data_IF_682481746897
#
_entry.id   IF_682481746897
#
_cell.length_a   1.000
_cell.length_b   1.000
_cell.length_c   1.000
_cell.angle_alpha   90.00
_cell.angle_beta   90.00
_cell.angle_gamma   90.00
#
_symmetry.space_group_name_H-M   'P 1'
#
loop_
_entity.id
_entity.type
_entity.pdbx_description
1 polymer ?
#
# COMPACT_ATOMS: atom_id res chain seq x y z
N UNK A 1 -5.09 -17.87 -76.81
CA UNK A 1 -6.11 -16.63 -76.52
C UNK A 1 -7.11 -17.28 -75.55
N UNK A 2 -6.91 -15.83 -74.97
CA UNK A 2 -6.92 -15.83 -73.27
C UNK A 2 -8.76 -15.13 -72.95
N UNK A 3 -9.59 -16.18 -72.71
CA UNK A 3 -10.57 -14.80 -71.90
C UNK A 3 -10.82 -14.79 -70.45
N UNK A 4 -9.98 -13.50 -69.65
CA UNK A 4 -10.38 -12.91 -68.64
C UNK A 4 -12.00 -12.66 -68.12
N UNK A 5 -11.83 -13.56 -66.87
CA UNK A 5 -13.25 -13.22 -66.42
C UNK A 5 -12.88 -11.88 -65.60
N UNK A 6 -14.13 -11.06 -65.68
CA UNK A 6 -14.18 -9.35 -65.13
C UNK A 6 -14.13 -9.52 -63.93
N UNK A 7 -13.81 -8.95 -63.14
CA UNK A 7 -13.79 -8.25 -61.67
C UNK A 7 -15.09 -7.39 -61.77
N UNK A 8 -16.06 -8.02 -61.26
CA UNK A 8 -17.37 -7.01 -60.48
C UNK A 8 -17.13 -6.93 -58.85
N UNK A 9 -16.44 -5.66 -58.46
CA UNK A 9 -16.13 -5.11 -57.23
C UNK A 9 -17.62 -4.90 -56.54
N UNK A 10 -18.22 -5.56 -55.82
CA UNK A 10 -19.70 -5.76 -54.74
C UNK A 10 -18.65 -5.02 -53.33
N UNK A 11 -18.74 -3.50 -53.62
CA UNK A 11 -18.89 -2.43 -52.19
C UNK A 11 -19.19 -3.04 -51.24
N UNK A 12 -19.21 -3.71 -50.93
CA UNK A 12 -19.88 -3.86 -49.24
C UNK A 12 -19.86 -2.50 -48.03
N UNK A 13 -20.50 -1.60 -48.73
CA UNK A 13 -20.24 -0.38 -47.48
C UNK A 13 -20.86 -0.94 -46.46
N UNK A 14 -20.27 -1.66 -45.28
CA UNK A 14 -20.89 -1.65 -43.70
C UNK A 14 -20.83 -0.14 -43.18
N UNK A 15 -22.32 -0.07 -43.14
CA UNK A 15 -22.50 1.41 -42.21
C UNK A 15 -21.88 0.66 -40.75
N UNK A 16 -21.12 1.65 -40.31
CA UNK A 16 -20.77 2.44 -39.26
C UNK A 16 -21.59 2.40 -38.47
N UNK A 17 -22.29 1.65 -37.54
CA UNK A 17 -23.34 1.91 -36.63
C UNK A 17 -22.50 2.88 -35.54
N UNK A 18 -22.84 3.95 -35.59
CA UNK A 18 -22.20 4.70 -34.15
C UNK A 18 -22.59 4.10 -32.95
N UNK A 19 -21.83 4.01 -31.95
CA UNK A 19 -22.19 3.39 -30.61
C UNK A 19 -23.06 4.71 -29.97
N UNK A 20 -24.23 3.83 -29.17
CA UNK A 20 -24.66 5.11 -28.98
C UNK A 20 -23.99 5.99 -27.89
N UNK A 21 -24.27 7.74 -27.97
CA UNK A 21 -23.60 8.27 -26.53
C UNK A 21 -24.53 7.97 -25.16
N UNK A 22 -23.87 7.01 -24.17
CA UNK A 22 -24.06 6.91 -22.91
C UNK A 22 -23.81 8.62 -22.47
N UNK A 23 -25.10 9.00 -22.27
CA UNK A 23 -25.10 10.33 -21.69
C UNK A 23 -25.04 10.20 -19.62
N UNK A 24 -24.07 9.99 -19.39
CA UNK A 24 -23.65 9.57 -18.22
C UNK A 24 -24.44 10.53 -17.12
N UNK A 25 -25.13 10.60 -16.35
CA UNK A 25 -25.76 11.78 -15.61
C UNK A 25 -24.94 12.70 -14.97
N UNK A 26 -24.63 14.05 -15.10
CA UNK A 26 -23.92 15.03 -14.57
C UNK A 26 -24.25 14.73 -13.15
N UNK A 27 -22.73 14.33 -12.41
CA UNK A 27 -22.77 14.03 -10.90
C UNK A 27 -23.56 15.03 -9.92
N UNK A 28 -24.69 14.91 -9.65
CA UNK A 28 -25.34 16.19 -8.68
C UNK A 28 -23.94 16.86 -7.10
N UNK A 29 -23.78 17.48 -7.44
CA UNK A 29 -23.00 17.90 -6.67
C UNK A 29 -22.76 17.11 -5.38
N UNK A 30 -21.88 16.58 -4.88
CA UNK A 30 -21.79 15.18 -3.45
C UNK A 30 -21.87 16.26 -2.65
N UNK A 31 -22.84 16.96 -2.39
CA UNK A 31 -22.38 17.43 -0.38
C UNK A 31 -21.10 16.74 0.28
N UNK A 32 -20.02 18.05 0.01
CA UNK A 32 -19.03 17.91 1.49
C UNK A 32 -18.98 17.04 2.18
N UNK A 33 -19.56 15.71 1.93
CA UNK A 33 -19.24 14.58 3.10
C UNK A 33 -17.71 15.25 3.49
N UNK A 34 -17.67 15.96 4.75
CA UNK A 34 -16.55 15.81 5.77
C UNK A 34 -16.28 14.54 5.86
N UNK A 35 -15.58 14.05 6.08
CA UNK A 35 -15.34 12.28 6.55
C UNK A 35 -16.01 12.36 8.50
N UNK A 36 -16.77 11.97 8.24
CA UNK A 36 -17.57 11.66 9.78
C UNK A 36 -16.63 12.43 11.09
N UNK A 37 -16.98 13.48 11.68
CA UNK A 37 -16.23 13.52 12.76
C UNK A 37 -16.22 12.26 13.43
N UNK A 38 -14.30 12.28 14.05
CA UNK A 38 -14.48 10.59 14.65
C UNK A 38 -15.16 10.21 16.04
N UNK A 39 -15.68 9.71 15.96
CA UNK A 39 -16.67 9.01 17.55
C UNK A 39 -15.50 9.39 18.09
N UNK A 40 -14.56 9.43 18.36
CA UNK A 40 -13.22 9.79 19.40
C UNK A 40 -13.36 10.91 20.10
N UNK A 41 -13.91 10.99 21.16
CA UNK A 41 -13.85 12.24 22.04
C UNK A 41 -12.58 13.36 21.72
N UNK A 42 -11.79 12.11 21.63
CA UNK A 42 -10.28 13.08 21.54
C UNK A 42 -9.79 13.02 20.16
N UNK A 43 -10.02 13.29 19.34
CA UNK A 43 -10.22 13.03 17.37
C UNK A 43 -11.22 14.67 16.52
N UNK A 44 -10.57 15.34 16.65
CA UNK A 44 -11.00 16.35 15.53
C UNK A 44 -10.52 16.65 14.31
N UNK A 45 -11.23 16.82 13.18
CA UNK A 45 -10.92 17.24 11.87
C UNK A 45 -11.00 18.55 11.79
N UNK A 46 -9.79 19.12 11.32
CA UNK A 46 -9.69 20.76 10.91
C UNK A 46 -9.18 20.65 9.64
N UNK A 47 -8.86 21.93 8.87
CA UNK A 47 -8.98 22.50 7.83
C UNK A 47 -7.20 22.90 7.44
N UNK A 48 -6.37 22.98 6.77
CA UNK A 48 -5.21 23.94 6.28
C UNK A 48 -5.17 25.62 6.88
N UNK A 49 -6.39 26.13 6.92
CA UNK A 49 -6.60 27.53 7.16
C UNK A 49 -7.10 27.93 8.39
N UNK A 50 -7.06 26.69 9.25
CA UNK A 50 -7.82 27.18 10.38
C UNK A 50 -6.75 27.53 11.37
N UNK A 51 -6.88 28.21 12.16
CA UNK A 51 -5.94 28.90 13.06
C UNK A 51 -5.35 27.98 14.12
N UNK A 52 -4.00 27.84 14.04
CA UNK A 52 -3.46 26.92 14.82
C UNK A 52 -3.83 27.15 16.76
N UNK A 53 -3.92 25.88 17.43
CA UNK A 53 -4.19 26.07 18.77
C UNK A 53 -3.30 26.21 19.29
N UNK A 54 -3.60 27.17 20.48
CA UNK A 54 -2.10 27.33 21.40
C UNK A 54 -1.92 26.77 21.84
N UNK A 55 -0.55 26.39 21.71
CA UNK A 55 0.74 25.38 22.72
C UNK A 55 0.49 23.63 21.49
N UNK A 56 0.18 24.00 20.33
CA UNK A 56 -0.21 23.13 19.30
C UNK A 56 0.88 23.18 18.17
N UNK A 57 1.91 22.42 17.71
CA UNK A 57 2.64 22.27 16.68
C UNK A 57 1.75 20.91 15.25
N UNK A 58 2.43 21.19 14.18
CA UNK A 58 1.90 20.48 12.84
C UNK A 58 2.98 19.16 12.73
N UNK A 59 2.51 18.36 12.99
CA UNK A 59 2.86 16.76 12.57
C UNK A 59 2.65 16.33 10.94
N UNK A 60 4.22 16.57 10.15
CA UNK A 60 3.17 16.13 8.77
C UNK A 60 3.43 14.41 8.69
N UNK A 61 2.07 13.73 7.59
CA UNK A 61 2.31 12.64 7.46
C UNK A 61 3.42 12.47 7.03
N UNK A 62 4.22 11.14 7.14
CA UNK A 62 5.27 10.73 6.57
C UNK A 62 5.90 9.56 7.46
N UNK A 63 6.35 10.12 9.14
CA UNK A 63 6.36 8.81 9.84
C UNK A 63 5.61 7.95 10.73
N UNK A 64 5.67 6.71 10.56
CA UNK A 64 4.45 6.37 11.26
C UNK A 64 5.05 6.02 12.63
N UNK A 65 6.07 6.12 13.10
CA UNK A 65 6.49 6.15 14.50
C UNK A 65 5.80 7.45 15.09
N UNK A 66 6.37 8.69 14.88
CA UNK A 66 6.13 9.99 15.28
C UNK A 66 4.48 9.75 15.48
N UNK A 67 4.24 10.18 13.84
CA UNK A 67 2.35 9.96 13.64
C UNK A 67 1.67 9.25 14.98
N UNK A 68 2.06 7.69 14.88
CA UNK A 68 1.58 7.17 16.06
C UNK A 68 1.99 7.36 17.25
N UNK A 69 2.99 7.49 18.14
CA UNK A 69 3.28 7.73 19.34
C UNK A 69 2.36 9.16 19.65
N UNK A 70 2.55 10.22 18.69
CA UNK A 70 1.96 11.66 19.29
C UNK A 70 0.29 11.62 19.08
N UNK A 71 -0.26 10.61 18.19
CA UNK A 71 -1.88 10.60 18.70
C UNK A 71 -2.01 9.51 19.51
N UNK A 72 -0.91 8.79 19.88
CA UNK A 72 -1.36 7.97 20.91
C UNK A 72 -1.08 8.98 22.55
N UNK A 73 -0.12 9.63 22.85
CA UNK A 73 0.39 10.19 24.08
C UNK A 73 -0.42 11.21 24.37
N UNK A 74 -0.76 12.26 23.14
CA UNK A 74 -2.03 13.16 23.15
C UNK A 74 -3.68 12.83 23.98
N UNK A 75 -3.88 11.61 23.85
CA UNK A 75 -5.35 10.53 24.33
C UNK A 75 -4.85 10.26 25.58
N UNK A 76 -3.66 9.92 25.93
CA UNK A 76 -3.61 9.45 26.83
C UNK A 76 -3.15 10.55 28.34
N UNK A 77 -2.86 12.02 27.69
CA UNK A 77 -3.41 12.81 28.40
C UNK A 77 -4.40 13.37 28.39
N UNK A 78 -5.30 13.13 27.70
CA UNK A 78 -6.75 13.85 27.76
C UNK A 78 -7.24 14.52 26.62
N UNK A 79 -6.26 14.80 25.79
CA UNK A 79 -6.18 16.10 25.09
C UNK A 79 -6.50 15.69 23.60
N UNK A 80 -7.15 16.39 22.96
CA UNK A 80 -7.66 16.43 21.58
C UNK A 80 -6.29 16.36 20.61
N UNK A 81 -6.59 15.20 19.24
CA UNK A 81 -5.99 14.99 18.64
C UNK A 81 -6.54 16.00 17.24
N UNK A 82 -5.70 17.26 16.36
CA UNK A 82 -6.51 17.59 15.45
C UNK A 82 -6.35 16.47 14.00
N UNK A 83 -6.66 16.21 13.36
CA UNK A 83 -6.66 15.43 12.13
C UNK A 83 -6.91 17.10 10.77
N UNK A 84 -5.77 17.15 9.91
CA UNK A 84 -5.03 18.06 9.03
C UNK A 84 -5.23 17.56 8.01
N UNK A 85 -6.59 18.04 7.27
CA UNK A 85 -7.25 17.97 5.95
C UNK A 85 -7.07 18.94 4.68
N UNK A 86 -6.35 18.48 3.40
CA UNK A 86 -7.02 19.59 1.98
C UNK A 86 -8.31 18.94 1.52
N UNK A 87 -8.97 20.22 1.78
CA UNK A 87 -10.29 19.74 1.37
C UNK A 87 -9.96 19.90 -0.56
N UNK A 88 -8.81 20.71 -1.18
CA UNK A 88 -8.36 20.71 -2.34
C UNK A 88 -8.07 19.34 -3.19
N UNK A 89 -6.91 18.74 -2.37
CA UNK A 89 -6.45 17.45 -2.53
C UNK A 89 -6.81 16.59 -2.42
N UNK A 90 -8.20 15.98 -1.15
CA UNK A 90 -8.83 15.68 -0.79
C UNK A 90 -8.50 14.26 0.38
N UNK A 91 -7.06 14.83 0.43
CA UNK A 91 -6.16 13.92 1.44
C UNK A 91 -5.62 14.54 2.74
N UNK A 92 -5.62 13.90 4.01
CA UNK A 92 -5.13 13.97 5.02
C UNK A 92 -3.23 14.43 4.86
N UNK A 93 -3.13 16.21 5.32
CA UNK A 93 -1.75 15.83 5.45
C UNK A 93 -0.92 15.96 6.42
N UNK A 94 -1.46 15.68 7.53
CA UNK A 94 -0.88 15.40 8.77
C UNK A 94 -2.05 15.49 10.06
N UNK A 95 -1.14 15.75 11.68
CA UNK A 95 -1.69 16.00 12.73
C UNK A 95 -1.26 17.00 13.05
N UNK A 96 -1.87 17.64 14.24
CA UNK A 96 -1.92 18.63 15.38
C UNK A 96 -1.65 18.07 16.45
N UNK A 97 -0.95 18.43 17.31
CA UNK A 97 -0.80 17.82 18.68
C UNK A 97 -0.12 18.72 20.01
N UNK A 98 0.11 18.61 21.03
CA UNK A 98 0.71 19.67 22.01
C UNK A 98 2.34 19.41 21.32
N UNK A 99 2.80 20.49 21.64
CA UNK A 99 4.67 20.89 20.80
C UNK A 99 5.53 20.00 22.18
N UNK A 100 4.84 19.81 23.48
CA UNK A 100 5.49 19.37 24.37
C UNK A 100 5.79 17.86 23.58
N UNK A 101 4.43 16.93 23.50
CA UNK A 101 4.76 15.51 23.12
C UNK A 101 4.84 15.65 21.86
N UNK A 102 5.20 16.43 21.15
CA UNK A 102 5.85 16.07 19.89
C UNK A 102 7.53 15.82 20.13
N UNK A 103 8.06 16.30 20.89
CA UNK A 103 9.27 17.20 21.40
C UNK A 103 9.68 15.79 21.96
N UNK A 104 9.07 15.19 22.83
CA UNK A 104 9.59 13.70 24.05
C UNK A 104 9.05 12.65 22.96
N UNK A 105 8.53 12.72 21.99
CA UNK A 105 8.13 12.20 20.83
C UNK A 105 9.44 11.79 19.68
N UNK A 106 9.56 12.70 19.43
CA UNK A 106 11.27 13.16 18.66
C UNK A 106 12.21 12.33 19.80
N UNK A 107 12.41 12.65 20.78
CA UNK A 107 13.92 12.30 21.54
C UNK A 107 13.07 10.78 21.40
N UNK A 108 12.10 10.57 22.42
CA UNK A 108 12.13 8.83 22.23
C UNK A 108 12.53 8.30 20.86
N UNK A 109 11.77 8.51 19.87
CA UNK A 109 12.06 7.78 18.44
C UNK A 109 13.70 7.78 18.10
N UNK A 110 14.85 9.10 18.50
CA UNK A 110 16.13 8.93 18.57
C UNK A 110 16.61 7.99 19.24
N UNK A 111 16.46 7.91 20.55
CA UNK A 111 17.00 6.91 21.23
C UNK A 111 16.79 5.72 21.08
N UNK A 112 15.42 5.10 20.55
CA UNK A 112 15.18 4.12 20.35
C UNK A 112 15.41 3.95 18.56
N UNK A 113 15.34 4.72 17.98
CA UNK A 113 16.08 3.95 16.72
C UNK A 113 17.51 3.13 16.31
N UNK A 114 18.24 2.88 17.08
CA UNK A 114 19.28 1.80 17.08
C UNK A 114 18.38 0.07 17.32
N UNK A 115 17.90 0.65 18.44
CA UNK A 115 17.29 -0.69 18.76
C UNK A 115 16.05 -1.24 18.19
N UNK A 116 15.53 -0.26 17.64
CA UNK A 116 14.24 -0.68 16.36
C UNK A 116 15.06 -0.92 15.20
N UNK A 117 15.82 -1.02 15.21
CA UNK A 117 16.44 -1.21 13.54
C UNK A 117 17.19 -2.43 13.94
N UNK A 118 17.54 -2.80 14.44
CA UNK A 118 18.43 -4.13 15.10
C UNK A 118 17.39 -5.05 15.55
N UNK A 119 15.87 -4.76 16.15
CA UNK A 119 14.93 -5.33 16.35
C UNK A 119 14.12 -6.15 15.40
N UNK A 120 14.11 -4.85 13.99
CA UNK A 120 13.88 -5.45 12.85
C UNK A 120 14.81 -6.08 11.71
N UNK A 121 15.82 -5.75 12.01
CA UNK A 121 17.28 -6.88 11.21
C UNK A 121 16.89 -8.30 11.62
N UNK A 122 16.13 -8.57 13.46
CA UNK A 122 16.32 -9.99 13.57
C UNK A 122 15.15 -10.91 13.45
N UNK A 123 14.03 -9.74 13.33
CA UNK A 123 12.96 -10.38 12.53
C UNK A 123 12.36 -10.67 11.17
N UNK A 124 13.85 -9.88 10.66
CA UNK A 124 13.76 -10.27 9.25
C UNK A 124 14.61 -11.76 8.62
N UNK A 125 15.73 -11.56 10.00
CA UNK A 125 16.15 -13.01 9.46
C UNK A 125 15.23 -14.23 9.95
N UNK A 126 14.46 -13.81 10.73
CA UNK A 126 13.55 -14.77 11.45
C UNK A 126 12.54 -15.60 10.27
N UNK A 127 12.31 -14.63 9.51
CA UNK A 127 11.40 -14.66 8.51
C UNK A 127 12.52 -15.21 7.57
N UNK A 128 13.21 -14.82 6.78
CA UNK A 128 13.91 -15.56 5.89
C UNK A 128 14.10 -16.91 6.38
N UNK A 129 14.72 -17.47 7.93
CA UNK A 129 14.94 -18.49 7.93
C UNK A 129 13.71 -19.75 7.78
N UNK A 130 12.43 -18.98 8.88
CA UNK A 130 11.38 -20.02 8.44
C UNK A 130 10.81 -20.41 6.86
N UNK A 131 11.17 -19.27 6.22
CA UNK A 131 10.71 -18.97 4.63
C UNK A 131 12.01 -20.07 3.93
N UNK A 132 12.69 -20.36 4.57
CA UNK A 132 13.51 -21.37 3.98
C UNK A 132 12.99 -22.86 4.16
N UNK A 133 13.30 -23.01 5.17
CA UNK A 133 12.71 -24.25 6.32
C UNK A 133 11.15 -24.88 5.36
N UNK A 134 10.57 -23.71 5.38
CA UNK A 134 9.26 -23.65 4.32
C UNK A 134 9.35 -24.33 3.14
N UNK A 135 10.15 -23.40 2.30
CA UNK A 135 10.29 -24.20 0.83
C UNK A 135 10.81 -25.59 0.96
N UNK A 136 11.98 -25.86 2.16
CA UNK A 136 12.89 -27.49 1.88
C UNK A 136 11.96 -28.49 2.15
N UNK A 137 10.91 -27.98 3.28
CA UNK A 137 10.37 -29.14 3.99
C UNK A 137 9.17 -28.89 2.67
N UNK A 138 8.57 -28.25 1.85
CA UNK A 138 7.44 -27.97 1.06
C UNK A 138 8.35 -28.91 -0.46
N UNK A 139 9.41 -28.77 -0.84
CA UNK A 139 10.69 -29.19 -2.03
C UNK A 139 11.79 -29.60 -1.52
N UNK A 140 11.83 -30.77 -1.19
CA UNK A 140 13.21 -31.47 -0.40
C UNK A 140 14.28 -31.58 -1.12
N UNK A 141 13.78 -31.61 -2.80
CA UNK A 141 14.79 -32.01 -3.56
C UNK A 141 15.00 -30.66 -4.59
N UNK A 142 14.56 -29.61 -3.68
CA UNK A 142 14.84 -28.17 -4.68
C UNK A 142 16.56 -27.50 -4.83
N UNK A 143 16.85 -27.67 -6.31
CA UNK A 143 18.53 -27.03 -6.43
C UNK A 143 18.45 -25.68 -5.64
N UNK A 144 19.54 -25.90 -4.91
CA UNK A 144 20.40 -24.65 -3.98
C UNK A 144 20.33 -22.70 -4.79
N UNK A 145 20.52 -22.99 -5.95
CA UNK A 145 20.01 -21.91 -6.78
C UNK A 145 18.82 -21.46 -7.19
N UNK A 146 17.79 -22.24 -7.59
CA UNK A 146 16.61 -22.29 -7.17
C UNK A 146 15.97 -21.91 -6.00
N UNK A 147 16.32 -22.44 -4.99
CA UNK A 147 15.66 -22.06 -3.84
C UNK A 147 16.32 -20.43 -3.31
N UNK A 148 17.57 -19.88 -3.62
CA UNK A 148 18.14 -18.80 -3.28
C UNK A 148 17.29 -17.99 -3.92
N UNK A 149 16.97 -17.53 -5.77
CA UNK A 149 16.30 -16.83 -6.39
C UNK A 149 14.90 -16.81 -5.79
N UNK A 150 14.34 -17.99 -5.61
CA UNK A 150 13.04 -17.72 -4.70
C UNK A 150 12.78 -17.14 -3.83
N UNK A 151 13.76 -17.22 -2.64
CA UNK A 151 14.00 -16.51 -1.45
C UNK A 151 13.95 -15.10 -1.50
N UNK A 152 14.63 -14.31 -2.41
CA UNK A 152 15.09 -12.89 -3.21
C UNK A 152 13.87 -12.29 -3.56
N UNK A 153 13.36 -13.18 -4.26
CA UNK A 153 12.13 -12.61 -4.62
C UNK A 153 10.68 -12.75 -4.46
N UNK A 154 10.36 -14.29 -4.13
CA UNK A 154 9.07 -14.48 -3.64
C UNK A 154 9.23 -13.90 -2.13
N UNK A 155 9.90 -13.98 -1.11
CA UNK A 155 9.78 -13.60 0.22
C UNK A 155 10.08 -12.59 0.93
N UNK A 156 11.13 -11.54 -0.19
CA UNK A 156 11.60 -10.14 0.06
C UNK A 156 10.54 -9.33 0.87
N UNK A 157 11.01 -9.04 2.30
CA UNK A 157 10.29 -7.73 2.71
C UNK A 157 9.69 -6.72 1.59
N UNK A 158 8.61 -6.58 2.33
CA UNK A 158 7.67 -5.40 1.21
C UNK A 158 7.44 -5.12 0.35
N UNK A 159 7.55 -6.63 -0.05
CA UNK A 159 7.10 -6.70 -1.84
C UNK A 159 6.08 -6.94 -2.46
N UNK A 160 5.02 -7.09 -1.25
CA UNK A 160 3.71 -8.10 -1.61
C UNK A 160 3.54 -8.94 -2.09
N UNK A 161 4.40 -9.71 -2.55
CA UNK A 161 4.73 -10.73 -3.02
C UNK A 161 4.26 -11.97 -2.71
N UNK A 162 3.51 -13.25 -3.06
CA UNK A 162 3.15 -14.24 -2.83
C UNK A 162 3.94 -14.76 -1.13
N UNK A 163 4.72 -14.70 -0.91
CA UNK A 163 5.38 -15.64 0.02
C UNK A 163 5.57 -14.44 1.20
N UNK A 164 4.73 -13.12 1.29
CA UNK A 164 4.24 -12.25 2.41
C UNK A 164 3.03 -12.38 2.29
N UNK A 165 2.17 -12.65 1.76
CA UNK A 165 0.40 -12.78 2.03
C UNK A 165 -0.03 -13.44 3.44
N UNK A 166 -0.79 -12.48 3.94
CA UNK A 166 -1.04 -13.21 5.24
C UNK A 166 -2.12 -14.02 4.79
N UNK A 167 -3.06 -14.27 4.00
CA UNK A 167 -4.73 -14.80 3.70
C UNK A 167 -4.17 -16.07 3.09
N UNK A 168 -2.83 -16.17 2.89
CA UNK A 168 -2.97 -18.12 2.39
C UNK A 168 -1.88 -18.44 3.51
N UNK A 169 -2.22 -19.79 3.12
CA UNK A 169 -1.92 -20.94 4.14
C UNK A 169 0.41 -21.31 3.78
N UNK A 170 1.00 -21.77 4.54
CA UNK A 170 2.44 -21.45 4.46
C UNK A 170 2.84 -22.00 3.49
N UNK A 171 1.85 -23.57 3.06
CA UNK A 171 2.47 -24.41 1.99
C UNK A 171 1.84 -23.93 0.79
N UNK A 172 0.64 -23.13 0.90
CA UNK A 172 0.65 -22.15 -0.79
C UNK A 172 1.48 -21.19 -1.08
N UNK A 173 1.89 -20.41 -0.14
CA UNK A 173 2.84 -19.59 -0.22
C UNK A 173 4.40 -20.04 -1.05
N UNK A 174 4.49 -21.25 -0.52
CA UNK A 174 5.77 -22.09 -1.16
C UNK A 174 5.43 -22.63 -2.27
N UNK A 175 4.20 -22.95 -2.74
CA UNK A 175 3.73 -23.43 -4.19
C UNK A 175 3.93 -22.57 -5.14
N UNK A 176 3.13 -21.35 -4.72
CA UNK A 176 2.92 -20.11 -5.59
C UNK A 176 4.20 -19.48 -5.82
N UNK A 177 5.23 -19.84 -4.96
CA UNK A 177 6.41 -19.08 -4.97
C UNK A 177 7.42 -19.69 -6.10
N UNK A 178 7.03 -21.35 -5.78
CA UNK A 178 8.24 -22.42 -6.77
C UNK A 178 6.99 -21.99 -8.67
N UNK A 179 6.36 -22.44 -8.33
CA UNK A 179 5.55 -21.43 -9.92
C UNK A 179 5.92 -20.79 -10.21
N UNK A 180 5.68 -19.77 -9.89
CA UNK A 180 6.37 -18.56 -10.33
C UNK A 180 7.51 -18.28 -10.73
N UNK A 181 8.67 -19.11 -9.98
CA UNK A 181 10.20 -19.56 -10.56
C UNK A 181 9.78 -19.85 -11.64
N UNK A 182 9.39 -21.13 -11.73
CA UNK A 182 9.33 -22.11 -13.00
C UNK A 182 8.74 -21.39 -14.15
N UNK A 183 7.52 -20.19 -14.08
CA UNK A 183 6.85 -19.29 -14.82
C UNK A 183 8.07 -18.44 -15.28
N UNK A 184 8.15 -17.85 -14.99
CA UNK A 184 9.35 -16.98 -15.14
C UNK A 184 10.92 -17.17 -15.61
N UNK A 185 12.04 -18.20 -15.33
CA UNK A 185 13.04 -18.47 -15.63
C UNK A 185 13.26 -19.64 -16.58
N UNK A 186 11.63 -20.42 -16.58
CA UNK A 186 11.74 -21.46 -17.68
C UNK A 186 10.76 -21.67 -18.90
N UNK A 187 10.35 -20.55 -19.04
CA UNK A 187 9.00 -20.32 -19.83
C UNK A 187 8.73 -18.61 -20.31
N UNK A 188 8.58 -18.74 -21.86
CA UNK A 188 8.67 -17.00 -22.35
C UNK A 188 7.23 -16.26 -22.16
N UNK A 189 6.83 -16.64 -20.98
CA UNK A 189 5.75 -15.42 -20.53
C UNK A 189 5.80 -14.60 -20.67
#
# INVERSE_FOLDING_TARGET
>A
MIPHPTTTSRTNKRKRRKAPRNNKPRRKALYVRTPNLSDNDHEKTCTKSSPMTEGYTFVPKGDPYITRHCKSRTKDEDMVVYIVYDAKLRRQLGIRVPSQIHTEVLESANETAAHRASATLLRDRRDNVKSRALLLATFPAIPPQCLEKILQHAFLKGSGRVGRISTRTETEKATLAVEAHIRHEHTEY
#
